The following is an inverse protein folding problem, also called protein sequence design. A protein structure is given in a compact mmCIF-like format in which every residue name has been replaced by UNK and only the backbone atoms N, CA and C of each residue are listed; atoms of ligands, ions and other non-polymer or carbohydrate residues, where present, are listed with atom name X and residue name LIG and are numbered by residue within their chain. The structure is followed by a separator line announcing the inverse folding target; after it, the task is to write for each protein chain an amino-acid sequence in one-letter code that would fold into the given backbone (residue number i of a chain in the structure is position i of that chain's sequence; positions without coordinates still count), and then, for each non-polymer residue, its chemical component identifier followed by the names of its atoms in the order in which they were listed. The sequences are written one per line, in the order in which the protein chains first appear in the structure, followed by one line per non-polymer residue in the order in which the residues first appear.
data_IF_466403158128
#
_entry.id   IF_466403158128
#
_cell.length_a   1.000
_cell.length_b   1.000
_cell.length_c   1.000
_cell.angle_alpha   90.00
_cell.angle_beta   90.00
_cell.angle_gamma   90.00
#
_symmetry.space_group_name_H-M   'P 1'
#
loop_
_entity.id
_entity.type
_entity.pdbx_description
1 polymer ?
#
# COMPACT_ATOMS: atom_id res chain seq x y z
N UNK A 1 -25.27 -19.98 21.22
CA UNK A 1 -24.92 -21.14 20.23
C UNK A 1 -25.13 -20.08 19.51
N UNK A 2 -24.05 -19.74 18.73
CA UNK A 2 -23.76 -19.59 17.52
C UNK A 2 -24.09 -20.52 16.10
N UNK A 3 -25.47 -19.52 15.25
CA UNK A 3 -25.68 -20.45 14.53
C UNK A 3 -24.20 -20.30 13.08
N UNK A 4 -23.59 -19.66 13.17
CA UNK A 4 -22.34 -19.46 12.15
C UNK A 4 -20.91 -19.72 12.71
N UNK A 5 -20.16 -20.62 12.50
CA UNK A 5 -18.64 -20.55 13.13
C UNK A 5 -17.66 -20.22 12.36
N UNK A 6 -17.17 -19.64 12.34
CA UNK A 6 -16.06 -19.07 11.36
C UNK A 6 -14.94 -20.62 11.35
N UNK A 7 -15.30 -20.55 9.77
CA UNK A 7 -14.15 -22.32 9.34
C UNK A 7 -12.68 -21.51 9.85
N UNK A 8 -11.81 -21.40 10.46
CA UNK A 8 -10.52 -21.38 10.85
C UNK A 8 -9.72 -22.53 9.74
N UNK A 9 -8.84 -22.00 8.51
CA UNK A 9 -7.75 -22.85 8.34
C UNK A 9 -6.79 -21.98 8.43
N UNK A 10 -6.62 -21.51 8.54
CA UNK A 10 -5.26 -20.31 8.81
C UNK A 10 -5.24 -19.29 9.87
N UNK A 11 -4.39 -19.52 10.73
CA UNK A 11 -3.78 -18.32 11.89
C UNK A 11 -3.11 -18.45 12.21
N UNK A 12 -2.22 -16.53 12.44
CA UNK A 12 -0.83 -16.85 13.19
C UNK A 12 -0.99 -15.77 14.12
N UNK A 13 0.09 -15.48 14.94
CA UNK A 13 0.03 -14.23 16.11
C UNK A 13 1.53 -13.72 15.48
N UNK A 14 1.10 -12.45 14.51
CA UNK A 14 2.08 -11.44 14.78
C UNK A 14 3.00 -10.80 16.05
N UNK A 15 4.24 -11.02 15.17
CA UNK A 15 5.26 -10.53 16.35
C UNK A 15 5.01 -9.55 17.14
N UNK A 16 4.33 -8.33 17.22
CA UNK A 16 4.08 -7.31 17.55
C UNK A 16 2.68 -7.19 18.85
N UNK A 17 2.87 -6.43 19.63
CA UNK A 17 1.35 -6.26 20.17
C UNK A 17 0.17 -5.81 19.51
N UNK A 18 -0.65 -6.02 19.98
CA UNK A 18 -2.19 -6.06 19.14
C UNK A 18 -2.35 -4.28 19.08
N UNK A 19 -2.34 -3.56 20.13
CA UNK A 19 -2.11 -2.10 19.96
C UNK A 19 -1.26 -1.42 18.58
N UNK A 20 -0.26 -1.99 18.04
CA UNK A 20 0.92 -1.47 16.80
C UNK A 20 0.43 -1.60 15.52
N UNK A 21 -1.21 -2.22 16.23
CA UNK A 21 -1.91 -2.41 14.49
C UNK A 21 -3.15 -1.67 14.22
N UNK A 22 -3.15 -1.14 13.17
CA UNK A 22 -4.32 -0.81 12.54
C UNK A 22 -5.00 -1.15 11.29
N UNK A 23 -6.24 -0.30 10.64
CA UNK A 23 -6.70 -1.09 9.80
C UNK A 23 -6.24 -1.01 8.32
N UNK A 24 -5.07 0.00 8.00
CA UNK A 24 -3.65 0.00 7.14
C UNK A 24 -2.22 -0.97 7.04
N UNK A 25 -2.58 -1.79 8.45
CA UNK A 25 -1.22 -2.93 8.68
C UNK A 25 -1.07 -3.92 8.01
N UNK A 26 -2.73 -4.16 7.49
CA UNK A 26 -2.38 -5.23 6.83
C UNK A 26 -2.79 -5.27 5.30
N UNK A 27 -2.07 -5.70 3.89
CA UNK A 27 -2.66 -6.38 2.97
C UNK A 27 -1.94 -7.40 1.90
N UNK A 28 -3.24 -7.71 0.83
CA UNK A 28 -3.34 -8.84 0.27
C UNK A 28 -3.00 -8.56 -1.08
N UNK A 29 -1.87 -9.31 -1.66
CA UNK A 29 -1.38 -9.02 -2.89
C UNK A 29 -0.39 -10.23 -3.45
N UNK A 30 -0.52 -10.23 -4.86
CA UNK A 30 0.55 -10.69 -5.65
C UNK A 30 1.90 -9.85 -5.59
N UNK A 31 2.44 -10.54 -5.32
CA UNK A 31 4.44 -10.23 -5.87
C UNK A 31 5.32 -10.78 -6.44
N UNK A 32 6.21 -10.04 -6.98
CA UNK A 32 7.11 -11.00 -7.94
C UNK A 32 6.41 -11.52 -9.26
N UNK A 33 6.68 -12.84 -9.60
CA UNK A 33 6.03 -13.10 -10.95
C UNK A 33 4.96 -13.28 -11.38
N UNK A 34 4.37 -12.89 -12.29
CA UNK A 34 2.88 -12.89 -13.02
C UNK A 34 2.57 -14.42 -13.30
N UNK A 35 3.78 -15.45 -12.87
CA UNK A 35 3.06 -16.82 -12.85
C UNK A 35 2.61 -17.14 -11.29
N UNK A 36 2.74 -16.47 -10.25
CA UNK A 36 2.24 -16.40 -8.93
C UNK A 36 0.57 -16.85 -8.86
N UNK A 37 -0.22 -17.65 -8.90
CA UNK A 37 -1.64 -17.46 -8.56
C UNK A 37 -2.07 -17.63 -7.18
N UNK A 38 -0.86 -17.37 -6.73
CA UNK A 38 -1.32 -17.18 -5.21
C UNK A 38 -0.77 -15.42 -4.74
N UNK A 39 -1.89 -15.13 -3.61
CA UNK A 39 -2.21 -14.05 -3.30
C UNK A 39 -1.14 -13.99 -1.79
N UNK A 40 -0.29 -13.03 -1.14
CA UNK A 40 0.77 -12.72 -0.26
C UNK A 40 0.05 -12.42 1.04
N UNK A 41 0.12 -12.82 2.11
CA UNK A 41 -0.39 -11.62 3.54
C UNK A 41 0.45 -10.85 3.82
N UNK A 42 0.58 -9.70 3.55
CA UNK A 42 1.76 -9.09 4.47
C UNK A 42 1.01 -7.81 5.37
N UNK A 43 1.84 -8.14 6.53
CA UNK A 43 1.63 -7.27 7.69
C UNK A 43 2.93 -6.42 8.15
N UNK A 44 2.48 -5.03 8.47
CA UNK A 44 3.37 -4.03 9.22
C UNK A 44 2.32 -3.72 10.41
N UNK A 45 3.55 -3.17 11.34
CA UNK A 45 3.35 -2.63 12.37
C UNK A 45 3.97 -1.53 12.44
N UNK A 46 3.19 -0.48 13.79
CA UNK A 46 3.77 0.55 14.12
C UNK A 46 5.16 1.00 14.65
N UNK A 47 5.94 -0.25 15.33
CA UNK A 47 6.93 -0.37 15.81
C UNK A 47 8.26 -1.17 14.54
N UNK A 48 7.61 -1.41 13.58
CA UNK A 48 8.02 -1.64 12.35
C UNK A 48 8.39 -3.24 11.87
N UNK A 49 8.07 -3.96 12.27
CA UNK A 49 8.00 -5.45 12.43
C UNK A 49 7.30 -5.60 10.83
N UNK A 50 7.95 -6.09 9.72
CA UNK A 50 7.13 -6.48 8.73
C UNK A 50 6.90 -8.38 8.91
N UNK A 51 6.03 -8.42 8.68
CA UNK A 51 6.08 -10.16 8.08
C UNK A 51 5.15 -10.16 6.65
N UNK A 52 5.92 -11.12 5.52
CA UNK A 52 5.31 -11.39 4.83
C UNK A 52 4.69 -13.08 5.17
N UNK A 53 3.46 -13.36 4.59
CA UNK A 53 3.10 -15.16 4.45
C UNK A 53 2.61 -15.41 3.09
N UNK A 54 2.50 -16.96 2.94
CA UNK A 54 2.07 -17.55 1.70
C UNK A 54 1.70 -18.73 2.26
N UNK A 55 0.04 -18.71 2.83
CA UNK A 55 -0.64 -19.54 3.47
C UNK A 55 -0.70 -21.03 2.56
N UNK A 56 -0.21 -22.26 3.01
CA UNK A 56 0.02 -23.45 2.32
C UNK A 56 -1.31 -23.85 1.71
N UNK A 57 -1.96 -23.89 2.29
CA UNK A 57 -3.63 -24.26 2.21
C UNK A 57 -4.02 -25.71 2.38
N UNK A 58 -3.08 -26.15 3.20
CA UNK A 58 -3.04 -27.69 3.36
C UNK A 58 -4.63 -27.52 4.36
N UNK A 59 -5.37 -28.12 4.32
CA UNK A 59 -6.20 -28.44 5.43
C UNK A 59 -5.67 -29.08 6.63
N UNK A 60 -5.97 -28.22 7.78
CA UNK A 60 -5.37 -28.39 9.02
C UNK A 60 -5.72 -30.44 9.02
N UNK A 61 -4.38 -31.24 9.48
CA UNK A 61 -4.43 -32.58 10.13
C UNK A 61 -5.72 -33.11 10.59
N UNK A 62 -6.40 -33.78 10.66
CA UNK A 62 -7.55 -34.56 11.01
C UNK A 62 -6.87 -34.48 12.88
N UNK A 63 -7.63 -33.29 13.37
CA UNK A 63 -7.55 -33.13 14.69
C UNK A 63 -6.36 -31.63 14.80
N UNK A 64 -5.90 -30.93 13.98
CA UNK A 64 -4.74 -29.69 14.72
C UNK A 64 -5.45 -29.03 14.56
N UNK A 65 -5.96 -28.20 15.83
CA UNK A 65 -6.98 -26.75 15.56
C UNK A 65 -6.37 -25.65 14.76
N UNK A 66 -4.88 -25.56 14.41
CA UNK A 66 -4.08 -24.98 13.27
C UNK A 66 -3.09 -25.47 12.35
N UNK A 67 -3.33 -24.90 11.43
CA UNK A 67 -2.95 -25.83 10.43
C UNK A 67 -1.10 -24.54 9.46
N UNK A 68 -1.44 -23.33 10.75
CA UNK A 68 0.20 -22.64 10.39
C UNK A 68 1.15 -23.44 10.23
N UNK A 69 2.48 -23.03 9.47
CA UNK A 69 3.77 -24.07 9.98
C UNK A 69 5.00 -23.20 9.35
N UNK A 70 5.79 -23.18 9.94
CA UNK A 70 6.76 -22.49 9.57
C UNK A 70 7.07 -21.51 8.61
N UNK A 71 7.04 -22.87 7.65
CA UNK A 71 7.19 -22.39 6.36
C UNK A 71 6.44 -21.54 5.16
N UNK A 72 4.72 -21.24 5.87
CA UNK A 72 4.50 -19.77 5.66
C UNK A 72 5.01 -18.71 5.76
N UNK A 73 5.63 -18.65 6.65
CA UNK A 73 6.12 -17.14 7.14
C UNK A 73 7.28 -17.23 6.12
N UNK A 74 7.51 -16.21 4.99
CA UNK A 74 8.49 -15.99 3.51
C UNK A 74 9.35 -14.84 4.06
N UNK A 75 9.14 -13.62 4.98
CA UNK A 75 9.65 -12.72 5.87
C UNK A 75 9.44 -12.33 6.54
N UNK A 76 10.24 -12.44 7.70
CA UNK A 76 9.70 -11.63 8.74
C UNK A 76 11.17 -10.52 9.17
N UNK A 77 10.90 -9.45 9.50
CA UNK A 77 12.30 -8.63 9.67
C UNK A 77 11.64 -6.91 10.32
N UNK A 78 12.85 -6.83 11.05
CA UNK A 78 11.88 -5.67 11.86
C UNK A 78 12.96 -3.90 10.95
N UNK A 79 12.13 -3.10 10.19
CA UNK A 79 12.43 -1.73 10.01
C UNK A 79 12.44 -0.92 10.75
N UNK A 80 13.67 -0.25 10.48
CA UNK A 80 14.20 1.04 11.64
C UNK A 80 13.17 1.81 11.65
N UNK A 81 12.00 2.00 11.18
CA UNK A 81 10.59 3.20 11.21
C UNK A 81 9.29 1.96 11.33
N UNK A 82 8.38 3.27 12.26
CA UNK A 82 6.64 2.82 11.95
C UNK A 82 6.31 2.24 10.16
N UNK A 83 5.80 1.54 10.59
CA UNK A 83 4.91 0.90 9.23
C UNK A 83 3.88 1.76 9.53
N UNK A 84 3.34 2.60 8.72
CA UNK A 84 1.70 3.33 8.89
C UNK A 84 0.78 3.05 7.33
N UNK A 85 1.58 2.23 6.81
CA UNK A 85 0.74 1.87 5.18
C UNK A 85 1.42 1.08 4.61
N UNK A 86 0.96 0.07 3.80
CA UNK A 86 1.69 -0.84 2.43
C UNK A 86 0.60 -1.16 1.44
N UNK A 87 0.99 -0.79 0.18
CA UNK A 87 0.65 -0.63 -1.41
C UNK A 87 1.46 -1.57 -1.57
N UNK A 88 0.90 -2.39 -3.09
CA UNK A 88 1.38 -2.62 -3.92
C UNK A 88 1.56 -2.56 -5.25
N UNK A 89 2.41 -2.25 -6.11
CA UNK A 89 1.77 -2.20 -7.67
C UNK A 89 3.12 -2.04 -8.95
N UNK A 90 2.66 -1.56 -9.89
CA UNK A 90 3.68 -1.75 -10.77
C UNK A 90 4.58 0.14 -10.43
N UNK A 91 5.31 0.27 -9.81
CA UNK A 91 5.96 1.04 -9.36
C UNK A 91 7.26 1.49 -10.06
N UNK A 92 8.00 0.39 -10.29
CA UNK A 92 9.11 0.60 -10.92
C UNK A 92 8.89 0.78 -12.89
N UNK A 93 9.05 1.36 -13.67
CA UNK A 93 9.37 1.35 -15.02
C UNK A 93 9.93 0.01 -15.89
N UNK A 94 9.02 -0.46 -16.23
CA UNK A 94 10.28 -2.09 -17.11
C UNK A 94 9.32 -1.76 -18.31
N UNK A 95 10.17 -1.82 -19.82
CA UNK A 95 9.99 -1.97 -20.89
C UNK A 95 9.28 -3.61 -20.98
N UNK A 96 9.06 -4.59 -20.13
CA UNK A 96 8.32 -5.62 -20.35
C UNK A 96 7.42 -5.71 -18.69
N UNK A 97 5.95 -5.38 -19.18
CA UNK A 97 5.57 -5.51 -18.06
C UNK A 97 5.77 -5.87 -16.94
N UNK A 98 6.12 -4.54 -16.54
CA UNK A 98 6.84 -4.63 -14.93
C UNK A 98 6.32 -5.57 -13.57
N UNK A 99 6.97 -6.09 -13.02
CA UNK A 99 6.25 -6.93 -11.51
C UNK A 99 6.21 -6.02 -10.68
N UNK A 100 4.75 -6.80 -10.23
CA UNK A 100 4.38 -6.05 -8.73
C UNK A 100 5.31 -5.89 -7.49
N UNK A 101 5.55 -4.70 -7.14
CA UNK A 101 6.71 -4.04 -5.88
C UNK A 101 5.53 -3.78 -4.78
N UNK A 102 6.20 -3.87 -3.49
CA UNK A 102 6.04 -3.76 -2.30
C UNK A 102 5.84 -2.07 -2.03
N UNK A 103 5.40 -1.21 -1.69
CA UNK A 103 5.46 -0.11 -0.93
C UNK A 103 4.91 0.19 0.06
N UNK A 104 6.12 0.32 0.98
CA UNK A 104 5.94 0.69 2.45
C UNK A 104 5.81 2.33 3.00
N UNK A 105 4.60 2.82 3.68
CA UNK A 105 4.55 3.99 3.95
C UNK A 105 5.08 4.39 5.82
N UNK A 106 6.02 5.03 5.48
CA UNK A 106 6.62 5.44 6.89
C UNK A 106 6.13 6.91 7.00
N UNK A 107 6.62 7.37 8.43
CA UNK A 107 6.15 9.07 8.96
C UNK A 107 6.38 9.61 7.82
N UNK A 108 7.84 9.51 7.41
CA UNK A 108 8.91 10.88 6.44
C UNK A 108 9.30 9.97 5.70
N UNK A 109 9.26 9.01 4.87
CA UNK A 109 9.52 8.58 3.83
C UNK A 109 8.30 7.69 3.25
N UNK A 110 8.71 6.69 1.78
CA UNK A 110 8.13 5.69 1.68
C UNK A 110 8.93 4.68 0.66
N UNK A 111 9.48 3.66 0.92
CA UNK A 111 10.26 2.69 0.22
C UNK A 111 9.61 1.87 -0.44
N UNK A 112 10.14 1.57 -1.99
CA UNK A 112 9.45 0.66 -3.04
C UNK A 112 10.97 -0.72 -2.99
N UNK A 113 9.83 -1.62 -2.46
CA UNK A 113 10.64 -3.05 -2.46
C UNK A 113 10.52 -4.07 -3.61
N UNK A 114 11.49 -4.28 -3.89
CA UNK A 114 11.14 -5.60 -4.59
C UNK A 114 11.24 -6.97 -4.23
N UNK A 115 10.11 -8.36 -4.22
CA UNK A 115 10.40 -9.31 -3.80
C UNK A 115 11.28 -10.11 -4.74
N UNK A 116 12.64 -11.12 -4.53
CA UNK A 116 13.06 -11.69 -5.37
C UNK A 116 13.57 -13.03 -4.08
N UNK A 117 12.61 -13.72 -4.96
CA UNK A 117 13.06 -15.73 -4.48
C UNK A 117 13.87 -16.60 -5.53
N UNK A 118 15.40 -17.15 -4.47
CA UNK A 118 16.22 -17.64 -5.38
C UNK A 118 15.75 -18.93 -5.16
N UNK A 119 15.72 -19.42 -6.21
CA UNK A 119 15.31 -21.31 -6.00
C UNK A 119 16.22 -21.94 -5.33
N UNK A 120 16.26 -22.62 -3.75
CA UNK A 120 16.84 -23.12 -3.24
C UNK A 120 16.66 -25.00 -4.32
N UNK A 121 18.42 -25.58 -3.80
CA UNK A 121 18.72 -26.82 -4.21
C UNK A 121 18.23 -27.56 -3.26
N UNK A 122 17.94 -28.64 -3.20
CA UNK A 122 17.00 -29.51 -2.09
C UNK A 122 17.44 -29.75 -0.76
N UNK A 123 18.29 -29.34 -0.27
CA UNK A 123 18.74 -29.39 0.93
C UNK A 123 18.78 -28.05 1.87
N UNK A 124 18.27 -27.12 1.25
CA UNK A 124 18.47 -25.83 1.73
C UNK A 124 16.89 -24.75 1.80
N UNK A 125 16.27 -24.95 0.80
CA UNK A 125 14.96 -24.50 0.47
C UNK A 125 14.55 -23.18 -0.21
N UNK A 126 13.72 -22.54 -0.39
CA UNK A 126 13.74 -21.45 -1.69
C UNK A 126 14.12 -20.42 -0.42
N UNK A 127 14.99 -19.26 -0.88
CA UNK A 127 15.35 -18.12 -0.41
C UNK A 127 14.61 -17.18 -0.53
N UNK A 128 13.77 -16.59 0.22
CA UNK A 128 13.02 -15.00 -0.49
C UNK A 128 13.62 -13.67 0.72
N UNK A 129 13.83 -12.66 -0.45
CA UNK A 129 14.59 -11.64 0.07
C UNK A 129 13.85 -10.06 -0.05
N UNK A 130 13.60 -9.53 0.58
CA UNK A 130 13.33 -7.98 0.32
C UNK A 130 14.15 -6.85 -0.40
N UNK A 131 14.10 -6.81 -1.49
CA UNK A 131 15.66 -5.82 -2.27
C UNK A 131 14.99 -3.87 -2.15
N UNK A 132 15.66 -3.69 -1.99
CA UNK A 132 15.23 -2.05 -1.49
C UNK A 132 15.90 -1.67 -2.89
N UNK A 133 14.33 -1.05 -3.63
CA UNK A 133 14.62 -0.49 -5.14
C UNK A 133 14.63 0.89 -5.29
N UNK A 134 13.93 1.44 -4.53
CA UNK A 134 13.76 3.18 -4.00
C UNK A 134 13.32 4.24 -3.02
N UNK A 135 13.62 4.72 -2.58
CA UNK A 135 13.13 5.57 -1.12
C UNK A 135 12.74 6.88 -1.42
N UNK A 136 11.51 7.55 -1.28
CA UNK A 136 10.93 8.78 -1.38
C UNK A 136 11.04 9.53 -0.31
N UNK A 137 11.66 10.50 0.33
CA UNK A 137 12.25 10.91 1.34
C UNK A 137 10.72 12.26 1.57
N UNK A 138 10.01 12.33 2.71
CA UNK A 138 9.35 13.27 2.62
C UNK A 138 9.75 14.84 3.57
N UNK A 139 9.22 15.44 3.64
CA UNK A 139 9.68 17.43 4.25
C UNK A 139 8.12 17.09 5.25
N UNK A 140 7.00 16.56 5.31
CA UNK A 140 5.92 16.52 6.12
C UNK A 140 5.80 15.05 6.29
N UNK A 141 4.94 14.84 7.52
CA UNK A 141 4.60 13.71 8.20
C UNK A 141 3.70 13.26 6.90
N UNK A 142 3.70 11.64 6.68
CA UNK A 142 2.77 11.12 5.74
C UNK A 142 1.63 11.13 6.65
N UNK A 143 0.30 10.38 6.11
CA UNK A 143 -1.10 9.91 7.23
C UNK A 143 -1.53 9.02 6.60
N UNK A 144 -1.75 9.34 4.61
CA UNK A 144 -1.98 7.79 3.86
C UNK A 144 -1.06 7.84 2.47
N UNK A 145 -1.44 6.57 1.83
CA UNK A 145 -1.20 7.06 0.50
C UNK A 145 -1.81 5.94 -0.30
N UNK A 146 -2.13 6.39 -1.53
CA UNK A 146 -3.20 5.65 -2.23
C UNK A 146 -1.98 5.37 -4.09
N UNK A 147 -2.51 4.52 -4.63
CA UNK A 147 -2.34 4.33 -5.87
C UNK A 147 -3.06 4.32 -6.96
N UNK A 148 -2.25 4.15 -8.11
CA UNK A 148 -2.86 4.11 -9.44
C UNK A 148 -2.44 4.60 -10.91
N UNK A 149 -3.37 4.04 -11.91
CA UNK A 149 -2.98 4.33 -13.28
C UNK A 149 -3.56 6.24 -13.26
N UNK A 150 -2.85 7.10 -12.67
CA UNK A 150 -3.40 8.37 -12.75
C UNK A 150 -3.12 8.71 -13.84
N UNK A 151 -4.15 9.68 -14.68
CA UNK A 151 -3.98 10.05 -16.05
C UNK A 151 -4.52 8.74 -17.17
N UNK A 152 -4.78 7.66 -16.91
CA UNK A 152 -5.33 6.58 -17.48
C UNK A 152 -3.71 5.50 -18.32
N UNK A 153 -2.83 5.51 -17.51
CA UNK A 153 -1.49 5.50 -17.85
C UNK A 153 -1.31 3.67 -17.46
N UNK A 154 -1.70 3.12 -19.00
CA UNK A 154 -1.63 1.55 -18.32
C UNK A 154 -0.73 0.55 -17.90
N UNK A 155 0.81 1.23 -18.06
CA UNK A 155 1.69 -0.04 -18.25
C UNK A 155 2.45 0.62 -16.75
N UNK A 156 2.18 1.72 -16.19
CA UNK A 156 2.84 2.15 -14.53
C UNK A 156 1.62 2.96 -13.55
N UNK A 157 1.72 2.30 -12.18
CA UNK A 157 1.13 2.80 -11.33
C UNK A 157 1.95 4.20 -10.85
N UNK A 158 1.05 5.16 -10.21
CA UNK A 158 1.85 6.07 -9.74
C UNK A 158 1.07 5.92 -8.41
N UNK A 159 1.66 7.09 -7.45
CA UNK A 159 0.62 7.17 -5.67
C UNK A 159 0.78 8.54 -5.59
N UNK A 160 -0.15 8.87 -4.56
CA UNK A 160 -0.47 9.91 -4.04
C UNK A 160 -0.16 9.86 -2.60
N UNK A 161 0.73 10.71 -1.91
CA UNK A 161 0.63 10.95 -0.36
C UNK A 161 -0.16 11.58 0.47
N UNK A 162 -0.63 11.22 1.42
CA UNK A 162 -1.32 12.71 1.74
C UNK A 162 -1.03 13.05 3.27
N UNK A 163 -0.21 13.88 3.40
CA UNK A 163 0.37 14.46 4.77
C UNK A 163 -0.60 14.98 5.83
N UNK A 164 -0.03 14.70 6.74
CA UNK A 164 -0.94 15.06 8.01
C UNK A 164 -1.07 16.74 8.49
N UNK A 165 -1.21 17.39 7.51
CA UNK A 165 -1.26 18.32 7.06
C UNK A 165 -2.05 18.85 6.10
N UNK A 166 -2.87 17.70 5.44
CA UNK A 166 -3.27 17.64 4.53
C UNK A 166 -2.94 18.19 3.13
N UNK A 167 -1.48 18.59 2.91
CA UNK A 167 -0.95 18.70 1.70
C UNK A 167 -0.92 17.46 0.62
N UNK A 168 -0.99 17.27 -0.58
CA UNK A 168 -0.45 15.76 -1.21
C UNK A 168 0.31 15.76 -1.98
N UNK A 169 0.95 15.10 -1.90
CA UNK A 169 2.31 14.95 -2.82
C UNK A 169 2.40 13.79 -4.10
N UNK A 170 2.20 13.95 -5.44
CA UNK A 170 2.14 13.20 -5.97
C UNK A 170 3.46 12.62 -7.05
N UNK A 171 3.68 11.57 -7.14
CA UNK A 171 4.89 10.66 -7.02
C UNK A 171 4.27 9.82 -8.45
N UNK A 172 5.16 10.82 -9.66
CA UNK A 172 5.00 9.50 -10.67
C UNK A 172 6.61 8.76 -10.96
N UNK A 173 6.71 8.49 -11.87
CA UNK A 173 7.79 7.42 -12.58
C UNK A 173 8.60 8.53 -13.00
N UNK A 174 10.01 8.43 -13.23
CA UNK A 174 10.96 8.84 -13.80
C UNK A 174 11.05 10.46 -12.98
N UNK A 175 11.29 10.57 -11.78
CA UNK A 175 11.95 11.28 -10.95
C UNK A 175 10.52 12.52 -10.82
N UNK A 176 9.55 12.86 -11.48
CA UNK A 176 8.36 13.61 -11.39
C UNK A 176 7.88 13.73 -10.26
N UNK A 177 7.60 14.56 -9.69
CA UNK A 177 6.74 14.60 -8.17
C UNK A 177 6.65 16.21 -8.47
N UNK A 178 4.98 16.41 -7.59
CA UNK A 178 4.33 17.58 -7.27
C UNK A 178 3.95 17.85 -6.57
N UNK A 179 3.16 18.90 -5.71
CA UNK A 179 2.39 18.92 -4.66
C UNK A 179 1.01 19.90 -5.06
N UNK A 180 0.07 19.14 -4.33
CA UNK A 180 -0.97 20.16 -4.32
C UNK A 180 -1.59 20.16 -2.81
N UNK A 181 -2.78 21.18 -2.86
CA UNK A 181 -3.63 21.37 -1.69
C UNK A 181 -4.71 21.73 -1.79
N UNK A 182 -6.11 21.00 -1.50
CA UNK A 182 -7.37 21.08 -1.90
C UNK A 182 -7.55 22.32 -0.90
N UNK A 183 -9.04 22.96 -1.66
CA UNK A 183 -9.33 23.57 -1.18
C UNK A 183 -10.02 23.75 -0.04
N UNK A 184 -10.35 24.68 1.02
CA UNK A 184 -11.24 24.67 2.04
C UNK A 184 -10.32 24.64 3.44
N UNK A 185 -11.20 24.52 4.53
CA UNK A 185 -10.48 24.04 6.01
C UNK A 185 -10.20 22.56 6.01
N UNK A 186 -8.78 22.64 6.19
CA UNK A 186 -8.04 20.66 6.04
C UNK A 186 -7.77 20.54 7.24
N UNK A 187 -8.04 20.91 8.12
CA UNK A 187 -7.19 20.74 9.29
C UNK A 187 -6.95 19.20 10.48
N UNK A 188 -7.54 17.88 9.54
CA UNK A 188 -7.53 16.53 9.65
C UNK A 188 -7.70 16.15 8.77
N UNK A 189 -6.34 15.28 8.09
CA UNK A 189 -6.27 14.73 7.17
C UNK A 189 -7.24 13.67 7.07
N UNK A 190 -7.50 13.33 5.47
CA UNK A 190 -8.42 12.09 5.10
C UNK A 190 -7.97 11.43 4.45
N UNK A 191 -8.67 10.02 4.00
CA UNK A 191 -8.36 9.10 3.13
C UNK A 191 -8.35 9.78 1.72
N UNK A 192 -7.36 9.32 1.04
CA UNK A 192 -7.71 10.38 -0.60
C UNK A 192 -7.43 8.96 -1.37
N UNK A 193 -8.43 8.65 -2.29
CA UNK A 193 -9.10 7.37 -2.76
C UNK A 193 -8.83 7.38 -4.50
N UNK A 194 -8.53 6.80 -5.67
CA UNK A 194 -8.08 6.94 -6.53
C UNK A 194 -9.11 5.84 -6.99
N UNK A 195 -10.41 6.54 -8.16
CA UNK A 195 -11.06 5.79 -8.81
C UNK A 195 -10.82 5.54 -10.29
N UNK A 196 -10.19 4.94 -10.93
CA UNK A 196 -9.20 4.74 -11.82
C UNK A 196 -10.54 4.82 -13.24
N UNK A 197 -11.78 4.53 -13.14
CA UNK A 197 -12.75 4.58 -13.86
C UNK A 197 -13.03 5.60 -14.46
N UNK A 198 -13.03 6.84 -13.61
CA UNK A 198 -13.51 8.30 -13.64
C UNK A 198 -12.08 9.61 -14.16
N UNK A 199 -11.07 8.59 -13.75
CA UNK A 199 -9.73 9.22 -13.32
C UNK A 199 -9.74 10.47 -12.56
N UNK A 200 -10.12 10.10 -11.27
CA UNK A 200 -10.79 11.19 -9.79
C UNK A 200 -9.94 10.87 -8.66
N UNK A 201 -10.02 11.34 -7.81
CA UNK A 201 -9.63 11.01 -6.81
C UNK A 201 -11.20 11.74 -5.41
N UNK A 202 -11.28 10.69 -5.07
CA UNK A 202 -12.18 11.14 -3.94
C UNK A 202 -11.97 11.07 -2.34
N UNK A 203 -12.70 12.06 -1.73
CA UNK A 203 -11.92 12.32 -0.31
C UNK A 203 -13.69 12.95 0.56
N UNK A 204 -13.04 12.79 2.15
CA UNK A 204 -14.34 13.60 2.61
C UNK A 204 -13.13 14.21 3.55
N UNK A 205 -13.90 15.84 3.51
CA UNK A 205 -14.08 16.95 4.09
C UNK A 205 -14.04 16.89 5.31
N UNK A 206 -13.65 18.12 6.34
CA UNK A 206 -13.74 17.89 7.65
C UNK A 206 -15.45 18.59 8.03
N UNK A 207 -15.68 19.23 6.86
CA UNK A 207 -17.53 19.26 7.07
C UNK A 207 -18.33 17.75 6.85
N UNK A 208 -17.72 16.78 6.19
CA UNK A 208 -18.71 15.33 6.32
C UNK A 208 -19.16 15.49 4.66
N UNK A 209 -18.69 16.14 3.87
CA UNK A 209 -19.21 15.63 2.56
C UNK A 209 -17.69 14.92 1.89
N UNK A 210 -18.47 14.75 0.74
CA UNK A 210 -17.60 13.69 0.32
C UNK A 210 -17.43 14.41 -1.46
N UNK A 211 -16.10 14.62 -1.36
CA UNK A 211 -15.35 15.19 -2.72
C UNK A 211 -14.82 15.12 -3.50
N UNK A 212 -15.24 14.81 -4.89
CA UNK A 212 -14.46 14.43 -5.92
C UNK A 212 -13.28 15.05 -7.14
N UNK A 213 -12.45 14.98 -7.22
CA UNK A 213 -11.74 16.34 -7.95
C UNK A 213 -10.87 14.91 -9.03
N UNK A 214 -10.88 15.43 -10.30
CA UNK A 214 -10.28 15.14 -11.17
C UNK A 214 -8.86 14.99 -11.45
N UNK A 215 -7.99 14.04 -11.62
CA UNK A 215 -6.70 13.96 -11.83
C UNK A 215 -5.91 15.51 -12.91
N UNK A 216 -6.40 15.37 -13.23
CA UNK A 216 -5.80 16.69 -14.54
C UNK A 216 -5.84 17.93 -13.77
N UNK A 217 -7.20 18.53 -13.05
CA UNK A 217 -7.57 19.31 -12.55
C UNK A 217 -6.11 19.91 -11.57
N UNK A 218 -6.06 18.75 -10.34
CA UNK A 218 -4.69 18.62 -9.47
C UNK A 218 -4.03 18.90 -10.13
N UNK A 219 -3.23 18.19 -11.36
CA UNK A 219 -2.04 18.61 -12.05
C UNK A 219 -1.81 19.30 -12.36
N UNK A 220 -2.94 20.10 -12.89
CA UNK A 220 -2.65 21.48 -13.77
C UNK A 220 -2.53 22.46 -12.65
N UNK A 221 -2.57 22.52 -10.78
CA UNK A 221 -2.97 23.79 -9.64
C UNK A 221 -1.21 23.57 -9.83
N UNK A 222 -0.57 22.39 -9.91
CA UNK A 222 1.24 22.96 -9.61
C UNK A 222 1.89 24.26 -10.42
N UNK A 223 1.04 23.72 -11.65
CA UNK A 223 2.07 24.59 -12.92
C UNK A 223 1.92 25.75 -13.64
N UNK A 224 0.30 26.26 -13.36
CA UNK A 224 -0.97 27.02 -13.86
C UNK A 224 -0.44 28.55 -12.72
N UNK A 225 -0.09 28.60 -11.83
CA UNK A 225 0.34 29.83 -11.05
C UNK A 225 -1.09 30.43 -10.34
N UNK A 226 -1.90 29.11 -9.81
CA UNK A 226 -3.17 29.30 -8.80
C UNK A 226 -4.25 29.26 -9.30
N UNK A 227 -4.61 28.53 -10.52
CA UNK A 227 -5.88 28.02 -10.55
C UNK A 227 -6.47 27.34 -9.64
N UNK A 228 -7.72 27.82 -9.09
CA UNK A 228 -8.14 27.30 -7.89
C UNK A 228 -8.78 25.77 -8.10
N UNK A 229 -8.51 24.75 -7.27
CA UNK A 229 -8.67 23.55 -7.57
C UNK A 229 -10.16 23.47 -6.91
N UNK A 230 -11.46 23.02 -7.48
CA UNK A 230 -12.80 22.79 -6.85
C UNK A 230 -13.25 21.40 -7.58
N UNK A 231 -13.70 20.67 -6.54
CA UNK A 231 -14.24 19.62 -6.85
C UNK A 231 -15.68 19.24 -8.18
N UNK A 232 -15.53 18.33 -8.76
CA UNK A 232 -16.17 18.02 -9.78
C UNK A 232 -17.83 18.20 -9.21
N UNK A 233 -17.81 17.48 -7.92
CA UNK A 233 -18.85 17.28 -7.46
C UNK A 233 -18.50 16.89 -5.68
N UNK A 234 -19.81 17.33 -4.76
CA UNK A 234 -20.23 17.24 -3.46
C UNK A 234 -20.97 16.41 -3.07
N UNK A 235 -21.09 15.73 -2.03
CA UNK A 235 -22.16 15.12 -1.65
C UNK A 235 -22.29 15.33 -0.17
N UNK A 236 -23.29 15.36 0.39
CA UNK A 236 -23.08 14.63 2.09
C UNK A 236 -24.49 13.56 2.43
#
# INVERSE_FOLDING_TARGET
MSLFKLCRWWYTQCPDFSTNYDNNSIHCCRIGSDDSDKDYIIVGSHSGHLSIFNPSGDPPEQNSDNAFKATDVLIEMKLPNPIIGILSGKFIGSKEGGKCQLAILHPMKLSIYALHTTEGHALHGDQTRLELCYEYKFQRFAFSCCKGNFGGVKTKEFFCVVHMDSSLSFFEQDSIAYECILPGERNIPSTFVYVQRIDSFITVSTAYDVECFRYQDLAQSSDAGGKVIEPIWVAN
#
